data_IF_197788456877
#
_entry.id   IF_197788456877
#
_cell.length_a   1.000
_cell.length_b   1.000
_cell.length_c   1.000
_cell.angle_alpha   90.00
_cell.angle_beta   90.00
_cell.angle_gamma   90.00
#
_symmetry.space_group_name_H-M   'P 1'
#
loop_
_entity.id
_entity.type
_entity.pdbx_description
1 polymer ?
#
# COMPACT_ATOMS: atom_id res chain seq x y z
N UNK A 1 -7.91 6.95 3.22
CA UNK A 1 -7.11 7.68 4.44
C UNK A 1 -6.39 7.25 5.26
N UNK A 2 -5.14 7.09 5.11
CA UNK A 2 -4.10 6.53 5.85
C UNK A 2 -2.58 7.33 6.16
N UNK A 3 -2.00 6.58 7.30
CA UNK A 3 -1.01 7.91 7.87
C UNK A 3 -0.11 7.96 6.92
N UNK A 4 0.61 6.85 5.82
CA UNK A 4 1.53 7.16 4.84
C UNK A 4 0.83 8.30 3.84
N UNK A 5 -0.14 8.54 3.59
CA UNK A 5 -1.04 9.39 3.13
C UNK A 5 -0.72 10.57 3.46
N UNK A 6 -1.36 11.33 4.87
CA UNK A 6 -0.66 11.99 5.37
C UNK A 6 0.81 12.51 5.48
N UNK A 7 1.53 11.87 5.47
CA UNK A 7 2.79 12.31 5.23
C UNK A 7 3.45 12.94 4.10
N UNK A 8 2.44 12.38 3.29
CA UNK A 8 3.21 11.86 2.24
C UNK A 8 2.42 13.84 1.13
N UNK A 9 1.14 13.71 1.86
CA UNK A 9 0.37 15.86 2.08
C UNK A 9 1.42 16.15 2.40
N UNK A 10 2.48 16.32 3.18
CA UNK A 10 3.34 17.06 4.12
C UNK A 10 4.50 16.95 3.80
N UNK A 11 4.47 16.18 2.43
CA UNK A 11 6.11 16.59 1.72
C UNK A 11 7.18 15.17 1.92
N UNK A 12 6.62 14.24 3.22
CA UNK A 12 7.40 12.82 3.20
C UNK A 12 7.44 12.72 2.08
N UNK A 13 8.72 12.29 1.33
CA UNK A 13 9.27 11.15 -0.04
C UNK A 13 8.75 9.50 0.16
N UNK A 14 8.65 9.34 -0.83
CA UNK A 14 7.99 7.68 -0.49
C UNK A 14 9.12 7.13 -0.40
N UNK A 15 10.23 7.05 -0.28
CA UNK A 15 11.62 5.86 -0.38
C UNK A 15 11.73 5.06 -1.29
N UNK A 16 12.36 3.62 -0.83
CA UNK A 16 12.15 2.94 -1.84
C UNK A 16 11.07 1.80 -1.45
N UNK A 17 10.76 0.89 -2.65
CA UNK A 17 9.79 0.37 -2.35
C UNK A 17 10.25 -1.35 -1.90
N UNK A 18 9.39 -1.76 -1.30
CA UNK A 18 9.68 -2.92 -0.28
C UNK A 18 8.39 -3.54 -0.16
N UNK A 19 8.55 -4.91 -0.11
CA UNK A 19 7.25 -5.64 0.22
C UNK A 19 7.56 -6.48 1.21
N UNK A 20 6.52 -5.82 2.14
CA UNK A 20 6.46 -6.63 3.58
C UNK A 20 5.75 -7.61 3.69
N UNK A 21 6.07 -8.53 4.64
CA UNK A 21 5.23 -9.81 4.60
C UNK A 21 3.74 -9.56 5.34
N UNK A 22 2.79 -10.63 5.18
CA UNK A 22 1.56 -10.21 5.42
C UNK A 22 0.69 -8.92 4.82
N UNK A 23 1.52 -7.35 4.76
CA UNK A 23 1.20 -6.33 4.30
C UNK A 23 1.52 -5.93 3.06
N UNK A 24 1.73 -6.65 1.73
CA UNK A 24 2.03 -6.56 0.91
C UNK A 24 3.36 -5.46 0.45
N UNK A 25 2.41 -5.07 -0.90
CA UNK A 25 3.70 -4.16 -1.56
C UNK A 25 3.29 -2.47 -0.51
N UNK A 26 4.78 -2.04 -0.20
CA UNK A 26 4.62 -0.61 0.43
C UNK A 26 5.94 0.28 -0.64
N UNK A 27 5.83 1.64 -0.03
CA UNK A 27 7.22 2.24 0.22
C UNK A 27 7.62 2.49 1.83
N UNK A 28 8.98 3.26 1.61
CA UNK A 28 9.46 3.74 3.12
C UNK A 28 8.59 4.06 3.96
N UNK A 29 8.46 5.33 3.46
CA UNK A 29 7.07 6.71 4.28
C UNK A 29 5.89 5.78 4.56
N UNK A 30 5.03 5.07 3.50
CA UNK A 30 3.96 4.25 4.26
C UNK A 30 4.03 3.15 5.06
N UNK A 31 5.36 2.10 5.02
CA UNK A 31 6.02 1.61 5.90
C UNK A 31 5.72 2.05 7.66
N UNK A 32 6.76 3.38 7.76
CA UNK A 32 6.33 4.08 8.87
C UNK A 32 4.85 4.43 8.78
N UNK A 33 3.96 4.89 8.07
CA UNK A 33 2.63 5.00 8.01
C UNK A 33 1.85 4.08 9.00
N UNK A 34 2.06 2.84 8.63
CA UNK A 34 1.73 1.53 9.44
C UNK A 34 1.61 1.30 9.95
N UNK A 35 2.99 2.33 10.66
CA UNK A 35 3.00 1.87 12.44
C UNK A 35 2.24 2.90 13.33
N UNK A 36 2.01 4.55 12.77
CA UNK A 36 0.76 5.57 12.67
C UNK A 36 -1.06 4.85 12.13
N UNK A 37 -0.77 3.69 11.93
CA UNK A 37 -2.19 3.16 11.69
C UNK A 37 -2.51 2.17 12.18
N UNK A 38 -1.29 1.27 13.10
CA UNK A 38 -1.57 0.54 14.61
C UNK A 38 -1.80 1.28 15.37
N UNK A 39 -1.41 2.35 15.68
CA UNK A 39 -2.02 3.07 16.90
C UNK A 39 -3.42 3.78 16.94
N UNK A 40 -3.90 3.93 15.74
CA UNK A 40 -5.43 4.64 14.93
C UNK A 40 -6.56 3.53 15.32
N UNK A 41 -5.74 2.09 14.90
CA UNK A 41 -6.87 1.18 14.79
C UNK A 41 -7.74 0.40 15.70
N UNK A 42 -8.89 0.77 15.89
CA UNK A 42 -9.23 0.11 17.19
C UNK A 42 -9.31 -1.38 17.47
N UNK A 43 -9.34 -2.03 16.55
CA UNK A 43 -8.86 -3.20 16.99
C UNK A 43 -7.75 -3.56 18.35
N UNK A 44 -6.33 -2.83 17.75
CA UNK A 44 -5.57 -2.62 18.73
C UNK A 44 -6.22 -2.79 20.29
N UNK A 45 -7.18 -1.80 20.35
CA UNK A 45 -7.63 -2.00 22.15
C UNK A 45 -8.82 -3.01 22.40
N UNK A 46 -8.94 -4.01 21.37
CA UNK A 46 -9.81 -5.03 21.73
C UNK A 46 -9.20 -5.83 23.03
N UNK A 47 -9.79 -5.68 24.01
CA UNK A 47 -9.16 -6.38 25.48
C UNK A 47 -9.15 -7.56 25.76
N UNK A 48 -9.83 -8.90 24.82
CA UNK A 48 -9.75 -9.89 24.70
C UNK A 48 -8.72 -10.17 23.52
N UNK A 49 -7.56 -11.11 23.57
CA UNK A 49 -6.49 -11.18 22.76
C UNK A 49 -6.80 -12.51 22.22
N UNK A 50 -7.88 -13.51 22.10
CA UNK A 50 -8.24 -14.32 21.24
C UNK A 50 -9.30 -13.67 19.71
N UNK A 51 -9.76 -12.97 20.32
CA UNK A 51 -10.93 -11.80 19.58
C UNK A 51 -9.78 -11.13 19.13
N UNK A 52 -9.07 -10.37 19.50
CA UNK A 52 -8.15 -10.22 18.31
C UNK A 52 -7.58 -10.44 17.56
N UNK A 53 -6.71 -11.34 18.10
CA UNK A 53 -6.28 -12.47 16.88
C UNK A 53 -6.87 -12.54 15.93
N UNK A 54 -8.78 -13.20 16.34
CA UNK A 54 -9.38 -14.00 15.43
C UNK A 54 -9.80 -13.07 14.12
N UNK A 55 -9.72 -11.33 14.98
CA UNK A 55 -10.13 -10.43 14.13
C UNK A 55 -9.14 -10.08 12.90
N UNK A 56 -7.50 -10.43 13.55
CA UNK A 56 -6.11 -9.86 12.53
C UNK A 56 -6.42 -10.82 11.67
N UNK A 57 -6.13 -12.60 12.28
CA UNK A 57 -6.40 -13.12 11.26
C UNK A 57 -7.50 -13.09 10.31
N UNK A 58 -8.74 -13.06 10.32
CA UNK A 58 -9.59 -13.02 9.14
C UNK A 58 -9.78 -11.52 8.31
N UNK A 59 -8.86 -10.71 8.86
CA UNK A 59 -8.05 -9.44 7.75
C UNK A 59 -7.42 -9.57 7.06
N UNK A 60 -6.56 -10.83 7.33
CA UNK A 60 -5.19 -11.24 6.44
C UNK A 60 -6.00 -12.07 5.49
N UNK A 61 -6.80 -12.87 5.89
CA UNK A 61 -7.67 -13.88 5.02
C UNK A 61 -8.09 -13.17 3.80
N UNK A 62 -9.01 -12.94 4.54
CA UNK A 62 -9.99 -11.64 3.63
C UNK A 62 -9.12 -10.84 2.50
N UNK A 63 -8.20 -9.91 2.66
CA UNK A 63 -7.27 -9.39 1.75
C UNK A 63 -6.48 -10.53 0.97
N UNK A 64 -6.19 -11.57 1.07
CA UNK A 64 -5.48 -12.71 0.34
C UNK A 64 -7.21 -13.01 -0.72
N UNK A 65 -7.78 -13.22 0.04
CA UNK A 65 -9.14 -13.68 -0.88
C UNK A 65 -9.07 -12.57 -1.71
N UNK A 66 -9.57 -11.37 -1.62
CA UNK A 66 -10.07 -10.26 -2.63
C UNK A 66 -8.78 -10.37 -3.76
N UNK A 67 -7.52 -10.64 -3.75
CA UNK A 67 -6.61 -10.62 -4.66
C UNK A 67 -6.56 -11.37 -5.44
N UNK A 68 -7.30 -12.68 -5.24
CA UNK A 68 -7.00 -13.69 -6.12
C UNK A 68 -7.44 -13.73 -7.24
N UNK A 69 -8.91 -12.92 -7.64
CA UNK A 69 -8.93 -12.60 -8.90
C UNK A 69 -8.04 -11.53 -9.85
N UNK A 70 -7.45 -11.12 -9.14
CA UNK A 70 -6.31 -10.38 -9.52
C UNK A 70 -5.57 -10.68 -10.16
N UNK A 71 -4.83 -11.80 -9.20
CA UNK A 71 -3.56 -12.46 -9.00
C UNK A 71 -3.85 -13.10 -10.85
N UNK A 72 -4.85 -13.95 -11.31
CA UNK A 72 -5.36 -14.07 -12.29
C UNK A 72 -5.24 -13.66 -13.83
N UNK A 73 -5.29 -12.46 -13.67
CA UNK A 73 -5.11 -11.06 -14.65
C UNK A 73 -3.94 -10.75 -14.54
N UNK A 74 -2.97 -11.07 -13.50
CA UNK A 74 -1.92 -10.38 -13.36
C UNK A 74 -1.04 -11.57 -14.32
N UNK A 75 -1.32 -12.91 -13.63
CA UNK A 75 -0.43 -14.25 -14.23
C UNK A 75 -0.21 -14.38 -15.77
N UNK A 76 -1.56 -13.71 -16.52
CA UNK A 76 -1.98 -13.71 -17.83
C UNK A 76 -1.46 -12.75 -18.83
N UNK A 77 -1.38 -11.95 -18.31
CA UNK A 77 -0.97 -10.25 -18.72
C UNK A 77 0.45 -9.55 -18.30
N UNK A 78 1.21 -9.93 -17.56
CA UNK A 78 2.10 -9.47 -16.92
C UNK A 78 3.43 -10.65 -17.29
N UNK A 79 4.71 -10.12 -18.14
CA UNK A 79 5.97 -10.63 -18.27
C UNK A 79 6.35 -10.99 -16.99
N UNK A 80 6.82 -9.79 -16.26
CA UNK A 80 7.37 -9.70 -14.74
C UNK A 80 6.37 -9.14 -13.92
N UNK A 81 5.74 -9.93 -13.24
CA UNK A 81 4.56 -9.74 -12.15
C UNK A 81 5.28 -8.81 -11.08
N UNK A 82 6.33 -8.61 -10.80
CA UNK A 82 6.62 -7.74 -9.50
C UNK A 82 7.32 -6.72 -9.97
N UNK A 83 7.65 -6.07 -11.10
CA UNK A 83 7.91 -4.74 -11.54
C UNK A 83 6.33 -3.67 -12.07
N UNK A 84 5.41 -4.64 -12.98
CA UNK A 84 4.06 -4.56 -12.82
C UNK A 84 3.17 -4.06 -11.36
N UNK A 85 3.16 -4.86 -10.42
CA UNK A 85 2.77 -4.97 -9.13
C UNK A 85 3.16 -3.46 -8.70
N UNK A 86 5.12 -3.57 -8.69
CA UNK A 86 5.52 -2.17 -7.99
C UNK A 86 5.16 -0.58 -8.77
N UNK A 87 4.76 -0.91 -10.05
CA UNK A 87 4.57 0.57 -10.67
C UNK A 87 2.98 0.94 -10.62
N UNK A 88 2.58 -0.03 -10.52
CA UNK A 88 1.21 0.31 -9.95
C UNK A 88 0.37 0.78 -9.14
N UNK A 89 1.36 -0.09 -7.68
CA UNK A 89 1.11 0.35 -6.95
C UNK A 89 1.66 1.94 -6.53
N UNK A 90 3.04 2.44 -6.78
CA UNK A 90 3.39 3.59 -6.53
C UNK A 90 2.62 4.80 -7.28
N UNK A 91 2.12 4.35 -8.80
CA UNK A 91 0.88 5.02 -9.07
C UNK A 91 -0.60 5.03 -8.49
N UNK A 92 -0.70 4.38 -8.04
CA UNK A 92 -2.42 4.36 -7.12
C UNK A 92 -1.67 5.08 -5.41
N UNK A 93 -0.70 5.10 -5.12
CA UNK A 93 -0.07 5.85 -3.80
C UNK A 93 -0.12 7.08 -4.21
N UNK A 94 0.68 7.45 -5.55
CA UNK A 94 0.93 8.93 -5.66
C UNK A 94 -0.70 9.32 -6.16
N UNK A 95 -1.81 8.99 -6.63
CA UNK A 95 -2.99 9.16 -6.74
C UNK A 95 -3.83 9.51 -5.50
N UNK A 96 -3.70 8.53 -4.76
CA UNK A 96 -4.41 8.60 -3.46
C UNK A 96 -3.26 9.93 -2.68
N UNK A 97 -2.36 10.00 -2.25
CA UNK A 97 -1.73 11.47 -1.53
C UNK A 97 -2.25 12.62 -1.97
N UNK A 98 -2.29 12.94 -3.39
CA UNK A 98 -3.04 14.34 -4.12
C UNK A 98 -4.55 14.00 -4.55
N UNK A 99 -5.41 13.27 -3.88
CA UNK A 99 -6.89 13.11 -3.80
C UNK A 99 -7.82 12.90 -5.16
N UNK A 100 -6.63 12.54 -6.46
CA UNK A 100 -6.68 11.86 -7.36
C UNK A 100 -6.80 13.03 -8.35
N UNK A 101 -5.98 13.34 -7.61
CA UNK A 101 -5.28 14.93 -8.79
C UNK A 101 -3.90 15.34 -8.67
N UNK A 102 -2.86 14.16 -9.19
CA UNK A 102 -1.69 13.80 -8.97
C UNK A 102 -1.09 15.03 -10.09
N UNK A 103 0.12 15.85 -9.88
CA UNK A 103 1.04 16.36 -10.87
C UNK A 103 1.27 15.53 -11.65
N UNK A 104 1.41 15.85 -13.26
CA UNK A 104 1.74 15.77 -14.02
C UNK A 104 2.98 15.37 -13.92
N UNK A 105 3.53 14.09 -14.65
CA UNK A 105 4.88 13.64 -14.46
C UNK A 105 5.72 14.37 -15.69
N UNK A 106 6.70 15.24 -14.75
CA UNK A 106 7.95 15.87 -16.01
C UNK A 106 8.42 15.00 -16.21
N UNK A 107 7.85 13.89 -17.59
CA UNK A 107 9.11 13.36 -18.27
C UNK A 107 9.15 14.13 -19.40
N UNK A 108 10.29 15.16 -18.90
CA UNK A 108 11.28 15.94 -20.28
C UNK A 108 12.27 14.51 -20.94
N UNK A 109 11.36 13.80 -21.63
CA UNK A 109 12.16 13.39 -22.87
C UNK A 109 13.07 13.94 -23.75
N UNK A 110 13.41 15.30 -23.25
CA UNK A 110 14.37 15.63 -24.00
C UNK A 110 15.22 16.68 -22.61
N UNK A 111 15.14 16.57 -21.72
CA UNK A 111 16.38 16.78 -20.64
C UNK A 111 17.84 16.80 -20.90
N UNK A 112 18.94 17.23 -21.52
CA UNK A 112 20.05 16.52 -21.45
C UNK A 112 21.05 16.87 -20.48
#
# INVERSE_FOLDING_TARGET
EDFGQTLGVWGAEPGAYVVLPFFGPRNVRDSFGLIGDMFTDPVMYVEDDDARMAIIGTRVVDARANLLKAEKVLDEAATDEYSYIRDAYMQRRQHLVYDGNPPEDDFDVFAE
#
